data_IF_472902999228
#
_entry.id   IF_472902999228
#
_cell.length_a   1.000
_cell.length_b   1.000
_cell.length_c   1.000
_cell.angle_alpha   90.00
_cell.angle_beta   90.00
_cell.angle_gamma   90.00
#
_symmetry.space_group_name_H-M   'P 1'
#
loop_
_entity.id
_entity.type
_entity.pdbx_description
1 polymer ?
#
# COMPACT_ATOMS: atom_id res chain seq x y z
N UNK A 1 0.37 -3.55 15.05
CA UNK A 1 0.98 -2.92 14.22
C UNK A 1 3.01 -3.53 15.09
N UNK A 2 3.77 -3.24 14.79
CA UNK A 2 4.85 -4.45 15.06
C UNK A 2 6.22 -3.22 15.00
N UNK A 3 6.91 -2.59 16.15
CA UNK A 3 7.89 -2.00 16.02
C UNK A 3 9.13 -3.38 15.35
N UNK A 4 9.60 -2.55 14.08
CA UNK A 4 10.79 -3.48 13.23
C UNK A 4 12.23 -2.75 13.92
N UNK A 5 13.35 -3.31 14.18
CA UNK A 5 14.57 -2.56 14.16
C UNK A 5 15.31 -2.57 12.84
N UNK A 6 15.96 -1.55 12.18
CA UNK A 6 16.44 -0.97 11.34
C UNK A 6 17.75 -1.22 12.24
N UNK A 7 18.58 -1.75 11.28
CA UNK A 7 20.30 -1.75 11.84
C UNK A 7 20.95 -0.49 10.99
N UNK A 8 22.15 -0.24 11.57
CA UNK A 8 23.18 0.64 11.12
C UNK A 8 23.53 -0.06 9.82
N UNK A 9 23.58 1.25 8.92
CA UNK A 9 23.81 1.21 7.42
C UNK A 9 22.58 0.84 6.43
N UNK A 10 21.26 0.35 7.59
CA UNK A 10 20.11 0.46 6.54
C UNK A 10 20.25 1.95 5.96
N UNK A 11 19.78 1.74 4.49
CA UNK A 11 19.49 2.67 3.23
C UNK A 11 17.80 3.05 3.34
N UNK A 12 17.47 4.36 3.32
CA UNK A 12 16.19 5.14 3.60
C UNK A 12 16.11 5.99 2.80
N UNK A 13 14.58 5.78 1.81
CA UNK A 13 14.07 6.22 0.76
C UNK A 13 13.00 6.73 1.09
N UNK A 14 13.14 7.81 1.31
CA UNK A 14 12.14 8.77 1.95
C UNK A 14 10.54 8.64 0.67
N UNK A 15 9.43 8.55 1.85
CA UNK A 15 8.47 8.63 0.91
C UNK A 15 8.79 9.43 -0.99
N UNK A 16 8.16 8.62 -1.90
CA UNK A 16 8.76 9.29 -3.34
C UNK A 16 6.96 9.16 -3.83
N UNK A 17 6.56 9.90 -4.80
CA UNK A 17 5.39 9.82 -5.32
C UNK A 17 5.82 9.46 -6.81
N UNK A 18 4.19 9.05 -7.53
CA UNK A 18 4.37 8.51 -8.55
C UNK A 18 5.54 7.62 -9.30
N UNK A 19 5.93 8.10 -10.48
CA UNK A 19 6.51 6.80 -11.33
C UNK A 19 7.85 6.04 -9.88
N UNK A 20 8.36 7.16 -9.41
CA UNK A 20 9.86 7.08 -8.82
C UNK A 20 9.52 5.81 -7.55
N UNK A 21 8.20 6.15 -7.26
CA UNK A 21 7.58 5.06 -5.89
C UNK A 21 7.68 3.63 -6.49
N UNK A 22 6.89 3.78 -7.62
CA UNK A 22 6.02 2.33 -8.21
C UNK A 22 7.51 1.65 -9.02
N UNK A 23 8.37 2.54 -9.78
CA UNK A 23 10.19 2.00 -10.40
C UNK A 23 10.77 1.10 -8.87
N UNK A 24 10.43 2.00 -7.82
CA UNK A 24 11.56 1.69 -6.80
C UNK A 24 10.79 -0.18 -6.48
N UNK A 25 9.40 0.01 -6.10
CA UNK A 25 8.69 -1.25 -6.00
C UNK A 25 9.06 -2.65 -7.02
N UNK A 26 8.82 -2.00 -8.52
CA UNK A 26 8.69 -2.84 -9.63
C UNK A 26 9.96 -3.72 -9.33
N UNK A 27 11.66 -2.91 -9.18
CA UNK A 27 12.74 -3.34 -9.27
C UNK A 27 13.06 -4.39 -8.32
N UNK A 28 12.55 -3.24 -7.20
CA UNK A 28 12.29 -4.88 -5.45
C UNK A 28 11.84 -6.19 -5.71
N UNK A 29 10.63 -6.19 -6.71
CA UNK A 29 9.63 -7.67 -7.04
C UNK A 29 10.44 -8.16 -7.87
N UNK A 30 11.08 -7.69 -8.94
CA UNK A 30 11.68 -7.93 -10.16
C UNK A 30 13.22 -9.04 -9.72
N UNK A 31 13.95 -7.99 -8.33
CA UNK A 31 15.01 -8.85 -8.23
C UNK A 31 14.92 -9.93 -7.27
N UNK A 32 13.56 -10.02 -6.73
CA UNK A 32 12.78 -11.21 -6.27
C UNK A 32 13.54 -11.41 -4.66
N UNK A 33 14.47 -10.08 -4.23
CA UNK A 33 14.58 -9.84 -2.91
C UNK A 33 14.32 -8.90 -1.57
N UNK A 34 13.01 -9.62 -1.09
CA UNK A 34 12.29 -8.52 -0.55
C UNK A 34 12.49 -8.35 1.38
N UNK A 35 13.01 -9.64 1.03
CA UNK A 35 13.97 -9.71 2.92
C UNK A 35 14.80 -8.94 3.24
N UNK A 36 14.33 -7.62 4.17
CA UNK A 36 15.06 -6.92 4.50
C UNK A 36 14.61 -5.64 4.20
N UNK A 37 13.71 -5.56 3.52
CA UNK A 37 12.91 -4.08 3.04
C UNK A 37 11.54 -4.13 4.03
N UNK A 38 11.71 -2.81 4.95
CA UNK A 38 11.07 -2.61 5.45
C UNK A 38 9.53 -1.30 5.29
N UNK A 39 8.54 -0.98 5.21
CA UNK A 39 7.47 -0.20 4.39
C UNK A 39 7.03 0.39 5.91
N UNK A 40 7.61 1.55 5.81
CA UNK A 40 7.35 2.40 7.43
C UNK A 40 6.00 2.66 7.38
N UNK A 41 5.44 2.43 8.27
CA UNK A 41 3.70 2.78 8.51
C UNK A 41 3.41 4.36 9.49
N UNK A 42 4.28 5.01 10.37
CA UNK A 42 4.05 6.12 10.77
C UNK A 42 5.57 6.90 11.01
N UNK A 43 5.37 7.69 11.16
CA UNK A 43 6.59 8.48 10.98
C UNK A 43 7.60 8.21 12.23
N UNK A 44 8.78 8.45 12.09
CA UNK A 44 9.75 7.97 12.72
C UNK A 44 11.07 8.97 13.24
N UNK A 45 11.60 8.75 13.88
CA UNK A 45 12.66 10.07 14.03
C UNK A 45 14.16 8.65 13.88
N UNK A 46 14.78 8.96 13.38
CA UNK A 46 16.16 8.24 12.58
C UNK A 46 17.57 8.68 12.83
N UNK A 47 18.33 8.47 13.83
CA UNK A 47 19.75 8.69 13.38
C UNK A 47 20.01 8.41 12.11
N UNK A 48 20.56 9.67 11.44
CA UNK A 48 21.75 9.61 9.84
C UNK A 48 22.78 10.00 9.76
N UNK A 49 23.30 9.06 8.63
CA UNK A 49 24.77 10.04 8.13
C UNK A 49 24.56 10.88 7.17
N UNK A 50 25.27 12.13 7.53
CA UNK A 50 25.30 13.45 6.25
C UNK A 50 26.58 13.41 6.55
N UNK A 51 26.94 13.24 5.16
CA UNK A 51 28.70 13.07 4.45
C UNK A 51 29.43 12.39 4.96
N UNK A 52 28.73 10.89 6.00
CA UNK A 52 29.78 10.40 6.37
C UNK A 52 30.59 10.72 7.99
N UNK A 53 30.42 11.94 8.12
CA UNK A 53 31.02 12.62 8.93
C UNK A 53 29.93 13.32 10.58
N UNK A 54 28.44 13.51 10.29
CA UNK A 54 28.07 13.73 11.29
C UNK A 54 26.77 12.95 11.43
N UNK A 55 26.29 12.33 12.48
CA UNK A 55 24.93 11.78 13.03
C UNK A 55 24.00 13.08 12.90
N UNK A 56 22.40 12.95 12.35
CA UNK A 56 21.90 13.87 12.83
C UNK A 56 20.64 13.12 12.44
N UNK A 57 19.59 13.35 13.33
CA UNK A 57 18.50 12.35 13.89
C UNK A 57 17.24 13.36 12.36
N UNK A 58 16.43 12.99 11.91
CA UNK A 58 15.51 12.94 10.66
C UNK A 58 14.39 12.27 11.11
N UNK A 59 13.23 13.20 11.06
CA UNK A 59 12.08 12.67 10.68
C UNK A 59 11.81 11.54 9.33
N UNK A 60 11.21 10.33 9.57
CA UNK A 60 11.45 9.60 7.95
C UNK A 60 9.66 9.46 8.41
N UNK A 61 9.11 10.09 7.03
CA UNK A 61 7.57 10.05 7.13
C UNK A 61 7.19 8.24 6.82
N UNK A 62 5.82 7.89 7.16
CA UNK A 62 4.85 7.35 6.63
C UNK A 62 5.22 6.89 4.93
N UNK A 63 5.12 5.87 4.36
CA UNK A 63 5.41 5.59 3.24
C UNK A 63 7.13 5.46 2.75
N UNK A 64 7.37 5.61 3.67
CA UNK A 64 8.99 5.52 3.56
C UNK A 64 9.45 3.94 3.25
N UNK A 65 10.99 3.27 2.74
CA UNK A 65 11.16 2.09 2.87
C UNK A 65 12.58 2.12 3.28
N UNK A 66 12.65 1.50 4.20
CA UNK A 66 14.06 1.38 4.55
C UNK A 66 14.56 -0.23 4.09
N UNK A 67 15.95 -0.39 3.52
CA UNK A 67 16.15 -1.31 3.04
C UNK A 67 17.62 -1.67 3.09
N UNK A 68 17.71 -3.06 3.13
CA UNK A 68 19.22 -3.09 3.35
C UNK A 68 20.16 -2.98 1.97
N UNK A 69 21.32 -2.72 2.37
CA UNK A 69 21.68 -2.24 1.60
C UNK A 69 22.60 -3.25 0.71
N UNK A 70 22.67 -4.56 0.51
CA UNK A 70 23.19 -5.88 -0.37
C UNK A 70 21.98 -5.10 -1.47
N UNK A 71 20.28 -5.27 -0.61
CA UNK A 71 18.91 -5.50 -1.32
C UNK A 71 19.42 -4.27 -2.53
N UNK A 72 19.47 -3.09 -1.95
CA UNK A 72 19.65 -1.70 -2.57
C UNK A 72 20.65 -2.26 -3.45
N UNK A 73 21.94 -2.83 -3.66
CA UNK A 73 22.78 -2.89 -4.90
C UNK A 73 22.68 -4.12 -5.74
N UNK A 74 21.65 -5.06 -5.13
CA UNK A 74 21.29 -6.30 -5.71
C UNK A 74 20.61 -5.79 -7.08
N UNK A 75 19.50 -5.17 -6.32
CA UNK A 75 18.42 -4.44 -7.19
C UNK A 75 18.15 -3.19 -7.35
N UNK A 76 19.17 -2.35 -8.01
CA UNK A 76 19.26 -1.34 -8.51
C UNK A 76 18.60 -0.17 -8.31
N UNK A 77 18.08 -0.28 -6.92
CA UNK A 77 16.71 0.80 -6.47
C UNK A 77 17.17 2.02 -6.45
N UNK A 78 18.60 2.42 -6.80
CA UNK A 78 18.84 4.01 -6.59
C UNK A 78 19.40 4.19 -5.97
N UNK A 79 19.44 6.04 -5.43
CA UNK A 79 19.95 6.52 -4.56
C UNK A 79 19.37 7.15 -3.71
N UNK A 80 19.45 6.21 -2.23
CA UNK A 80 19.34 6.39 -1.19
C UNK A 80 19.36 7.89 -0.60
N UNK A 81 18.29 8.62 0.01
CA UNK A 81 18.10 9.70 0.30
C UNK A 81 19.18 9.97 1.83
N UNK A 82 19.16 8.90 3.04
CA UNK A 82 19.99 8.62 3.87
C UNK A 82 20.65 7.25 4.16
N UNK A 83 21.91 7.41 4.99
CA UNK A 83 22.05 5.94 5.63
C UNK A 83 22.08 5.43 7.25
N UNK A 84 21.46 4.70 7.48
CA UNK A 84 20.71 4.44 9.20
C UNK A 84 22.46 5.12 10.00
N UNK A 85 22.80 5.68 11.06
CA UNK A 85 23.56 5.95 11.32
C UNK A 85 23.89 4.72 12.83
N UNK A 86 22.71 4.56 13.42
CA UNK A 86 22.59 3.74 14.88
C UNK A 86 21.59 3.02 14.60
N UNK A 87 21.35 1.61 15.77
CA UNK A 87 20.54 0.75 15.34
C UNK A 87 19.06 1.52 16.24
N UNK A 88 17.84 1.76 14.89
CA UNK A 88 16.74 2.58 15.68
C UNK A 88 15.83 1.48 15.42
N UNK A 89 14.37 1.45 15.92
CA UNK A 89 13.15 0.93 15.84
C UNK A 89 12.50 2.00 14.85
N UNK A 90 11.13 1.42 14.35
CA UNK A 90 10.42 1.94 13.19
C UNK A 90 9.56 1.34 13.30
N UNK A 91 7.87 2.03 13.38
CA UNK A 91 6.82 1.35 13.37
C UNK A 91 6.59 1.22 11.62
N UNK A 92 6.69 -0.19 11.17
CA UNK A 92 6.86 -0.78 9.90
C UNK A 92 6.53 -2.09 9.97
N UNK A 93 6.54 -2.70 8.20
CA UNK A 93 6.09 -3.94 8.06
C UNK A 93 6.69 -4.36 6.72
N UNK A 94 7.67 -5.76 7.30
CA UNK A 94 8.52 -5.90 6.04
C UNK A 94 7.66 -6.17 4.47
N UNK A 95 7.88 -5.61 3.92
CA UNK A 95 7.46 -5.82 2.12
C UNK A 95 7.01 -7.29 2.12
N UNK A 96 6.17 -7.62 1.81
CA UNK A 96 5.31 -9.13 1.59
C UNK A 96 6.26 -9.76 0.19
N UNK A 97 6.72 -11.05 0.20
CA UNK A 97 7.41 -11.65 -0.60
C UNK A 97 6.19 -12.10 -1.76
N UNK A 98 5.90 -12.32 -2.99
CA UNK A 98 4.77 -12.01 -3.93
C UNK A 98 4.02 -13.45 -3.42
N UNK A 99 4.53 -14.58 -3.03
CA UNK A 99 3.71 -16.05 -3.06
C UNK A 99 3.04 -15.85 -1.58
N UNK A 100 3.61 -15.01 -1.07
CA UNK A 100 2.67 -14.51 0.07
C UNK A 100 1.20 -13.40 -0.07
N UNK A 101 1.48 -13.11 -1.15
CA UNK A 101 -0.27 -12.29 -1.88
C UNK A 101 -0.45 -13.08 -2.49
N UNK A 102 -2.27 -13.62 -2.19
CA UNK A 102 -2.66 -14.91 -3.05
C UNK A 102 -3.44 -13.75 -3.79
N UNK A 103 -4.36 -14.36 -5.20
CA UNK A 103 -5.53 -13.59 -5.15
C UNK A 103 -6.94 -14.40 -5.51
N UNK A 104 -7.53 -13.90 -5.66
CA UNK A 104 -8.76 -15.01 -5.31
C UNK A 104 -9.76 -13.84 -5.94
N UNK A 105 -10.58 -14.73 -6.70
CA UNK A 105 -12.25 -14.50 -7.74
C UNK A 105 -11.54 -14.26 -9.31
N UNK A 106 -12.40 -13.32 -9.86
CA UNK A 106 -12.08 -13.12 -11.27
C UNK A 106 -10.98 -12.54 -11.52
N UNK A 107 -10.16 -12.37 -12.53
CA UNK A 107 -9.48 -11.04 -13.47
C UNK A 107 -10.49 -9.94 -13.38
N UNK A 108 -9.67 -9.23 -12.40
CA UNK A 108 -9.78 -7.43 -12.88
C UNK A 108 -8.92 -6.40 -13.07
N UNK A 109 -9.10 -5.19 -13.03
CA UNK A 109 -8.17 -4.70 -13.34
C UNK A 109 -7.06 -4.47 -12.03
N UNK A 110 -7.48 -4.56 -11.02
CA UNK A 110 -6.84 -4.42 -10.01
C UNK A 110 -6.04 -5.40 -9.70
N UNK A 111 -6.09 -6.47 -9.89
CA UNK A 111 -5.82 -7.85 -9.78
C UNK A 111 -4.22 -7.47 -10.86
N UNK A 112 -5.04 -7.33 -12.18
CA UNK A 112 -3.68 -7.13 -13.14
C UNK A 112 -2.84 -5.95 -12.93
N UNK A 113 -3.47 -4.87 -12.41
CA UNK A 113 -2.34 -4.33 -12.16
C UNK A 113 -1.43 -4.06 -11.24
N UNK A 114 -1.74 -4.77 -9.84
CA UNK A 114 -0.66 -5.09 -8.98
C UNK A 114 0.45 -6.19 -9.26
N UNK A 115 -0.40 -7.13 -10.13
CA UNK A 115 0.44 -8.25 -10.78
C UNK A 115 1.35 -7.33 -12.12
N UNK A 116 1.11 -6.16 -12.99
CA UNK A 116 2.35 -5.64 -13.70
C UNK A 116 3.07 -4.88 -12.85
N UNK A 117 3.13 -4.94 -11.02
CA UNK A 117 4.05 -4.22 -10.26
C UNK A 117 4.52 -5.39 -9.38
N UNK A 118 4.13 -6.73 -9.00
CA UNK A 118 4.66 -7.26 -7.87
C UNK A 118 4.83 -8.70 -8.88
N UNK A 119 4.91 -8.79 -10.15
CA UNK A 119 4.38 -10.09 -10.51
C UNK A 119 3.31 -11.10 -10.35
N UNK A 120 3.64 -12.54 -11.06
CA UNK A 120 2.30 -13.24 -10.29
C UNK A 120 2.51 -13.71 -9.43
N UNK A 121 1.04 -13.23 -8.49
CA UNK A 121 0.45 -13.45 -7.35
C UNK A 121 0.35 -14.58 -6.94
N UNK A 122 0.45 -15.45 -5.91
CA UNK A 122 0.12 -16.51 -5.18
C UNK A 122 -1.40 -17.16 -5.73
N UNK A 123 -1.23 -17.96 -5.57
CA UNK A 123 -2.66 -18.78 -5.12
C UNK A 123 -3.07 -19.05 -3.84
N UNK A 124 -2.07 -19.22 -2.73
CA UNK A 124 -2.28 -18.94 -1.72
C UNK A 124 -1.02 -18.34 -0.90
N UNK A 125 -1.67 -17.37 0.50
CA UNK A 125 -1.17 -16.80 0.74
C UNK A 125 -1.69 -16.05 2.35
N UNK A 126 -1.30 -15.56 3.00
CA UNK A 126 -1.73 -14.82 4.26
C UNK A 126 -2.37 -13.51 3.92
N UNK A 127 -2.52 -12.64 2.93
CA UNK A 127 -3.03 -11.65 1.90
C UNK A 127 -3.27 -12.16 1.00
N UNK A 128 -4.80 -11.45 0.98
CA UNK A 128 -5.58 -11.12 -0.53
C UNK A 128 -5.64 -10.46 -0.87
N UNK A 129 -5.56 -10.25 -2.07
CA UNK A 129 -6.10 -9.80 -3.36
C UNK A 129 -7.40 -10.17 -3.99
N UNK A 130 -8.59 -9.25 -3.40
CA UNK A 130 -9.78 -9.92 -4.13
C UNK A 130 -10.71 -8.95 -5.25
N UNK A 131 -10.85 -9.90 -6.30
CA UNK A 131 -11.78 -9.49 -6.56
C UNK A 131 -13.35 -10.15 -7.25
N UNK A 132 -14.69 -9.68 -7.27
CA UNK A 132 -16.10 -10.82 -8.01
C UNK A 132 -15.97 -11.25 -6.36
N UNK A 133 -16.98 -12.23 -6.56
CA UNK A 133 -17.98 -12.71 -5.51
C UNK A 133 -18.76 -12.16 -5.34
N UNK A 134 -19.03 -12.39 -3.94
CA UNK A 134 -20.42 -12.10 -2.57
C UNK A 134 -19.65 -10.94 -1.77
N UNK A 135 -20.54 -9.75 -1.65
CA UNK A 135 -20.30 -9.09 0.12
C UNK A 135 -20.03 -9.81 0.86
N UNK A 136 -20.45 -10.82 1.22
CA UNK A 136 -20.70 -11.59 2.35
C UNK A 136 -19.39 -12.76 2.28
N UNK A 137 -18.94 -13.08 1.49
CA UNK A 137 -17.36 -13.74 1.21
C UNK A 137 -16.48 -12.75 1.56
N UNK A 138 -16.48 -11.29 1.27
CA UNK A 138 -15.99 -10.64 1.86
C UNK A 138 -16.66 -9.98 2.88
N UNK A 139 -16.86 -10.31 3.86
CA UNK A 139 -17.49 -9.76 4.56
C UNK A 139 -16.46 -11.01 5.84
N UNK A 140 -16.82 -12.15 5.54
CA UNK A 140 -16.19 -13.68 6.76
C UNK A 140 -14.67 -13.21 6.14
N UNK A 141 -13.70 -12.92 4.86
CA UNK A 141 -12.66 -12.70 5.10
C UNK A 141 -12.47 -11.13 5.62
N UNK A 142 -12.93 -10.04 6.40
CA UNK A 142 -12.91 -9.18 6.84
C UNK A 142 -11.31 -9.35 8.57
N UNK A 143 -11.31 -10.68 8.71
CA UNK A 143 -10.33 -10.98 9.80
C UNK A 143 -8.97 -10.75 9.44
N UNK A 144 -8.87 -11.37 7.97
CA UNK A 144 -7.11 -11.82 7.49
C UNK A 144 -7.08 -9.98 6.50
N UNK A 145 -5.77 -9.83 6.20
CA UNK A 145 -5.73 -8.79 5.33
C UNK A 145 -6.00 -9.25 4.03
N UNK A 146 -6.99 -7.91 3.53
CA UNK A 146 -7.52 -8.05 2.23
C UNK A 146 -7.48 -6.24 1.58
N UNK A 147 -6.48 -6.96 0.83
CA UNK A 147 -7.36 -5.77 -0.70
C UNK A 147 -8.35 -5.99 -1.47
N UNK A 148 -9.50 -5.33 -2.02
CA UNK A 148 -10.59 -5.79 -2.77
C UNK A 148 -11.35 -4.69 -3.62
N UNK A 149 -11.44 -4.31 -5.07
CA UNK A 149 -12.66 -3.76 -5.13
C UNK A 149 -13.89 -4.21 -5.62
N UNK A 150 -14.24 -3.61 -4.77
CA UNK A 150 -15.99 -3.78 -4.31
C UNK A 150 -16.82 -3.48 -5.46
N UNK A 151 -16.17 -2.96 -6.33
CA UNK A 151 -17.33 -2.81 -7.80
C UNK A 151 -17.44 -4.03 -8.68
N UNK A 152 -16.46 -4.81 -8.19
CA UNK A 152 -16.49 -6.29 -9.32
C UNK A 152 -17.53 -7.04 -8.47
N UNK A 153 -17.96 -7.08 -7.43
CA UNK A 153 -18.59 -7.83 -6.31
C UNK A 153 -20.01 -8.31 -7.17
N UNK A 154 -20.68 -9.29 -7.34
CA UNK A 154 -22.23 -9.36 -7.90
C UNK A 154 -23.24 -8.86 -7.39
N UNK A 155 -23.44 -8.60 -6.21
CA UNK A 155 -24.13 -8.74 -5.04
C UNK A 155 -24.48 -6.99 -4.67
N UNK A 156 -23.82 -5.99 -5.16
CA UNK A 156 -23.93 -4.86 -5.07
C UNK A 156 -24.29 -4.24 -5.90
N UNK A 157 -25.07 -2.76 -5.54
CA UNK A 157 -25.27 -1.46 -6.47
C UNK A 157 -23.85 -1.09 -7.18
N UNK A 158 -24.02 -0.83 -8.08
CA UNK A 158 -22.67 -0.22 -9.14
C UNK A 158 -23.58 1.34 -9.37
N UNK A 159 -22.87 2.36 -9.05
CA UNK A 159 -22.76 3.72 -9.30
C UNK A 159 -21.52 4.23 -10.03
N UNK A 160 -21.77 5.50 -11.35
CA UNK A 160 -20.44 5.77 -12.10
C UNK A 160 -20.58 7.13 -11.18
N UNK A 161 -19.45 7.88 -11.27
CA UNK A 161 -19.40 8.98 -10.22
C UNK A 161 -18.22 9.57 -11.33
N UNK A 162 -18.19 11.01 -11.45
CA UNK A 162 -17.25 11.71 -11.93
C UNK A 162 -16.76 13.14 -10.71
N UNK A 163 -15.36 13.14 -10.37
CA UNK A 163 -15.20 14.34 -9.26
C UNK A 163 -13.49 14.21 -9.04
N UNK A 164 -13.61 14.87 -7.69
CA UNK A 164 -11.99 15.26 -7.62
C UNK A 164 -11.51 14.17 -6.09
N UNK A 165 -10.64 13.34 -5.97
CA UNK A 165 -10.65 13.23 -5.11
C UNK A 165 -9.48 13.72 -3.62
N UNK A 166 -10.64 13.37 -3.00
CA UNK A 166 -10.34 14.15 -1.35
C UNK A 166 -9.79 13.09 -0.36
N UNK A 167 -8.59 13.63 0.48
CA UNK A 167 -8.53 12.48 1.19
C UNK A 167 -8.49 13.15 2.39
N UNK A 168 -9.58 12.33 3.85
CA UNK A 168 -9.75 12.48 5.38
C UNK A 168 -8.22 12.39 5.72
N UNK A 169 -7.68 11.56 5.67
CA UNK A 169 -5.94 11.62 6.62
C UNK A 169 -5.06 11.30 5.71
N UNK A 170 -4.61 12.55 5.42
CA UNK A 170 -3.47 12.74 4.65
C UNK A 170 -2.01 12.07 5.32
N UNK A 171 -1.89 11.56 6.35
CA UNK A 171 -0.58 10.87 7.67
C UNK A 171 -1.07 9.31 7.18
N UNK A 172 -2.06 9.26 6.39
CA UNK A 172 -1.98 7.60 6.52
C UNK A 172 -1.28 6.88 5.39
N UNK A 173 -0.23 5.98 5.90
CA UNK A 173 0.89 5.62 4.66
C UNK A 173 0.33 4.66 3.45
N UNK A 174 -0.58 5.04 2.75
CA UNK A 174 -1.62 4.78 1.45
C UNK A 174 -1.44 5.77 0.57
N UNK A 175 -2.02 7.05 2.04
CA UNK A 175 -2.58 8.49 1.19
C UNK A 175 -1.25 9.27 1.11
N UNK A 176 -0.18 9.36 2.14
CA UNK A 176 1.11 10.18 2.56
C UNK A 176 1.06 10.70 1.23
N UNK A 177 1.63 12.24 0.95
CA UNK A 177 2.02 12.87 -0.01
C UNK A 177 1.58 12.47 -1.39
N UNK A 178 0.44 11.54 -1.87
CA UNK A 178 -0.70 11.66 -2.93
C UNK A 178 -0.98 12.74 -3.38
N UNK A 179 -0.45 12.92 -4.26
CA UNK A 179 -1.20 14.48 -4.92
C UNK A 179 -2.50 13.40 -5.90
N UNK A 180 -3.74 14.08 -6.17
CA UNK A 180 -4.71 13.27 -7.08
C UNK A 180 -5.35 14.88 -8.18
N UNK A 181 -4.61 14.97 -8.99
CA UNK A 181 -4.56 15.99 -9.78
C UNK A 181 -5.83 15.69 -10.76
N UNK A 182 -6.99 16.63 -11.07
CA UNK A 182 -7.66 16.76 -12.26
C UNK A 182 -9.18 16.01 -12.12
N UNK A 183 -9.69 15.83 -12.58
CA UNK A 183 -11.23 14.67 -12.28
C UNK A 183 -11.08 13.69 -12.72
N UNK A 184 -11.61 12.51 -12.33
CA UNK A 184 -11.83 10.93 -12.83
C UNK A 184 -12.63 11.03 -12.73
N UNK A 185 -13.00 9.62 -13.89
CA UNK A 185 -14.36 8.84 -13.42
C UNK A 185 -13.77 7.68 -12.96
N UNK A 186 -14.80 7.45 -12.10
CA UNK A 186 -14.77 5.73 -11.35
C UNK A 186 -15.95 5.30 -11.35
N UNK A 187 -16.37 3.46 -11.71
CA UNK A 187 -17.33 2.54 -11.40
C UNK A 187 -17.20 2.44 -10.23
N UNK A 188 -18.17 2.83 -9.09
CA UNK A 188 -18.04 2.49 -7.78
C UNK A 188 -19.26 1.85 -7.23
N UNK A 189 -19.07 0.61 -6.76
CA UNK A 189 -19.66 -0.04 -5.67
C UNK A 189 -20.63 0.76 -4.21
N UNK A 190 -21.53 0.57 -4.77
CA UNK A 190 -22.89 1.80 -3.42
C UNK A 190 -22.55 1.18 -2.32
N UNK A 191 -21.51 1.32 -1.25
CA UNK A 191 -21.54 1.00 0.16
C UNK A 191 -22.56 1.89 1.29
N UNK A 192 -23.41 2.47 0.72
CA UNK A 192 -23.70 3.24 1.83
C UNK A 192 -25.42 2.11 2.38
N UNK A 193 -25.38 1.07 1.42
CA UNK A 193 -26.66 -0.13 1.54
C UNK A 193 -25.98 -0.77 1.81
N UNK A 194 -24.49 -1.41 2.18
CA UNK A 194 -23.76 -2.26 2.47
C UNK A 194 -23.37 -2.67 3.81
N UNK A 195 -23.61 -3.66 4.48
CA UNK A 195 -22.81 -3.84 6.39
C UNK A 195 -21.40 -3.38 5.95
N UNK A 196 -20.61 -3.74 5.02
CA UNK A 196 -19.37 -2.96 5.38
C UNK A 196 -19.16 -1.48 5.70
N UNK A 197 -19.95 -0.78 5.89
CA UNK A 197 -20.23 0.74 6.43
C UNK A 197 -19.98 0.71 7.93
N UNK A 198 -20.61 -0.31 8.84
CA UNK A 198 -20.36 -0.63 10.12
C UNK A 198 -18.80 -1.17 10.38
N UNK A 199 -17.96 -1.63 9.38
CA UNK A 199 -16.59 -2.41 9.87
C UNK A 199 -15.98 -1.29 8.97
N UNK A 200 -15.73 -0.55 7.93
CA UNK A 200 -14.68 0.02 7.42
C UNK A 200 -14.71 1.24 7.84
N UNK A 201 -13.65 2.31 8.25
CA UNK A 201 -13.49 3.85 7.82
C UNK A 201 -13.43 4.28 6.32
N UNK A 202 -13.76 5.37 6.30
CA UNK A 202 -13.38 6.10 4.82
C UNK A 202 -12.38 6.65 4.63
N UNK A 203 -10.98 6.16 4.13
CA UNK A 203 -10.20 7.18 3.87
C UNK A 203 -9.77 8.58 3.07
N UNK A 204 -11.07 8.01 1.71
CA UNK A 204 -10.42 8.62 0.92
C UNK A 204 -12.01 9.07 0.18
N UNK A 205 -12.33 9.92 -1.05
CA UNK A 205 -13.70 10.18 -1.25
C UNK A 205 -13.32 10.86 -2.59
N UNK A 206 -14.42 10.29 -3.82
CA UNK A 206 -14.79 10.76 -5.20
C UNK A 206 -15.77 12.02 -4.75
N UNK A 207 -15.31 13.62 -4.50
CA UNK A 207 -16.35 14.80 -3.94
C UNK A 207 -16.80 14.15 -3.14
N UNK A 208 -18.65 13.63 -3.13
CA UNK A 208 -19.28 13.09 -1.88
C UNK A 208 -19.40 11.61 -1.63
N UNK A 209 -18.91 10.55 -2.42
CA UNK A 209 -18.99 9.25 -2.56
C UNK A 209 -17.39 8.47 -1.95
N UNK A 210 -17.69 7.80 -1.13
CA UNK A 210 -16.37 6.98 -0.38
C UNK A 210 -15.96 6.33 -1.29
N UNK A 211 -14.43 6.39 -1.86
CA UNK A 211 -14.03 5.63 -2.71
C UNK A 211 -12.80 4.49 -1.96
N UNK A 212 -12.29 4.74 -0.59
CA UNK A 212 -11.28 3.84 -0.24
C UNK A 212 -11.37 3.76 1.25
N UNK A 213 -11.86 2.42 1.47
CA UNK A 213 -11.48 2.86 2.61
C UNK A 213 -11.16 1.42 3.39
N UNK A 214 -10.63 1.73 5.18
CA UNK A 214 -9.80 0.79 5.83
C UNK A 214 -10.52 0.23 6.93
N UNK A 215 -10.41 -1.51 7.17
CA UNK A 215 -10.80 -1.87 7.95
C UNK A 215 -9.66 -2.26 9.28
N UNK A 216 -9.68 -1.27 10.20
CA UNK A 216 -8.80 -1.08 11.58
C UNK A 216 -8.10 -2.45 11.90
N UNK A 217 -9.28 -2.93 12.20
CA UNK A 217 -8.76 -4.62 12.90
C UNK A 217 -7.88 -5.48 12.18
N UNK A 218 -8.02 -5.59 10.91
CA UNK A 218 -7.08 -5.85 9.73
C UNK A 218 -6.47 -5.30 8.80
N UNK A 219 -6.17 -4.09 8.77
CA UNK A 219 -5.97 -3.40 8.03
C UNK A 219 -6.12 -3.65 6.55
N UNK A 220 -7.07 -3.78 6.74
CA UNK A 220 -7.52 -4.14 5.26
C UNK A 220 -7.89 -2.76 4.58
N UNK A 221 -7.64 -3.13 2.88
CA UNK A 221 -8.13 -1.84 2.29
C UNK A 221 -8.87 -2.06 1.19
N UNK A 222 -10.36 -1.54 0.82
CA UNK A 222 -11.63 -2.02 0.03
C UNK A 222 -11.51 -0.45 -0.31
N UNK A 223 -11.37 -0.88 -1.94
CA UNK A 223 -11.61 0.50 -2.98
C UNK A 223 -13.24 -0.15 -3.50
N UNK A 224 -13.84 0.86 -3.58
CA UNK A 224 -15.42 1.36 -3.97
C UNK A 224 -15.39 0.76 -5.12
N UNK A 225 -14.56 1.56 -5.97
CA UNK A 225 -13.99 1.47 -7.91
C UNK A 225 -12.81 1.16 -7.69
N UNK A 226 -11.94 0.44 -8.43
CA UNK A 226 -10.87 0.92 -8.97
C UNK A 226 -10.07 1.12 -10.52
N UNK A 227 -9.27 2.33 -10.70
CA UNK A 227 -8.69 2.39 -11.76
C UNK A 227 -7.54 2.61 -11.98
N UNK A 228 -6.64 2.63 -13.18
CA UNK A 228 -5.26 2.90 -13.35
C UNK A 228 -4.53 4.25 -12.54
N UNK A 229 -5.52 5.26 -12.45
CA UNK A 229 -5.15 6.16 -11.72
C UNK A 229 -4.67 6.15 -9.84
N UNK A 230 -5.59 4.75 -9.94
CA UNK A 230 -4.88 4.58 -8.39
C UNK A 230 -3.97 3.38 -7.87
N UNK A 231 -3.25 2.80 -9.12
CA UNK A 231 -2.39 2.06 -9.11
C UNK A 231 -1.14 2.20 -7.81
N UNK A 232 -0.51 3.49 -7.47
CA UNK A 232 0.16 3.50 -6.81
C UNK A 232 -0.55 3.41 -5.14
N UNK A 233 -1.78 3.87 -4.71
CA UNK A 233 -3.03 3.37 -3.46
C UNK A 233 -2.98 2.16 -3.40
N UNK A 234 -3.01 1.19 -4.79
CA UNK A 234 -3.56 0.18 -4.15
C UNK A 234 -2.15 -0.58 -4.36
N UNK A 235 -1.04 -0.47 -4.27
CA UNK A 235 0.69 -1.07 -4.22
C UNK A 235 0.70 -0.37 -2.69
N UNK A 236 0.36 0.51 -1.94
CA UNK A 236 0.52 1.07 -1.17
C UNK A 236 -0.58 0.16 -0.26
N UNK A 237 -1.53 0.26 -0.55
CA UNK A 237 -2.74 -1.24 0.22
C UNK A 237 -2.10 -2.77 0.20
N UNK A 238 -1.44 -2.79 -0.70
CA UNK A 238 -1.00 -4.19 -0.28
C UNK A 238 0.72 -4.19 0.89
N UNK A 239 1.43 -3.38 0.51
CA UNK A 239 2.58 -3.15 1.33
C UNK A 239 2.36 -2.41 2.83
N UNK A 240 0.99 -1.91 2.83
CA UNK A 240 0.32 -2.16 4.26
C UNK A 240 -0.53 -2.77 4.83
N UNK A 241 -1.20 -3.33 4.10
CA UNK A 241 -2.00 -4.82 4.49
C UNK A 241 -1.34 -6.13 4.74
N UNK A 242 -0.67 -6.33 4.10
CA UNK A 242 0.52 -7.11 4.13
C UNK A 242 1.50 -7.00 4.58
#
# INVERSE_FOLDING_TARGET
>A
MTELKVHSGYLLYLASHGTVFLDIIRRLFRCGETAGVIFVTKPSVVPVWLDQERVRHVVVPPSSLAVDPGISESCDIGQANYEVAEDTWVDGKPVPEVRSISKTGSRCLLIESLEGVFGDLGKSGRCYVSCGGKISEIVKNLLNPLVSDLSTLSDVDIVNVEGFIKTLWRSHPILYGLTFNGRIRLTLANTEKTVLKYYAKPLAYLDKYAILFEVPYSNSILFAGYSNELLEVAVRAVLYSC
#
